data_IF_893592793234
#
_entry.id   IF_893592793234
#
_cell.length_a   1.000
_cell.length_b   1.000
_cell.length_c   1.000
_cell.angle_alpha   90.00
_cell.angle_beta   90.00
_cell.angle_gamma   90.00
#
_symmetry.space_group_name_H-M   'P 1'
#
loop_
_entity.id
_entity.type
_entity.pdbx_description
1 polymer ?
#
# COMPACT_ATOMS: atom_id res chain seq x y z
N UNK A 1 19.79 27.66 13.69
CA UNK A 1 20.43 27.74 12.69
C UNK A 1 19.22 27.24 11.63
N UNK A 2 19.09 27.32 10.70
CA UNK A 2 18.05 26.51 9.60
C UNK A 2 19.00 26.09 8.55
N UNK A 3 19.59 24.56 8.51
CA UNK A 3 20.28 24.06 7.39
C UNK A 3 19.02 23.99 6.73
N UNK A 4 19.20 24.28 5.18
CA UNK A 4 18.20 24.40 3.83
C UNK A 4 18.67 23.58 2.97
N UNK A 5 18.24 22.33 2.94
CA UNK A 5 18.54 21.15 1.36
C UNK A 5 17.98 21.40 0.33
N UNK A 6 18.38 21.26 -0.97
CA UNK A 6 17.63 21.73 -1.67
C UNK A 6 16.99 20.20 -2.44
N UNK A 7 16.60 20.31 -3.81
CA UNK A 7 15.81 18.88 -4.01
C UNK A 7 16.69 18.02 -4.94
N UNK A 8 18.13 18.16 -4.99
CA UNK A 8 18.97 17.31 -5.57
C UNK A 8 19.55 16.36 -3.68
N UNK A 9 20.08 17.25 -2.80
CA UNK A 9 20.78 17.18 -1.32
C UNK A 9 19.91 16.94 -0.71
N UNK A 10 18.16 16.97 -0.96
CA UNK A 10 17.53 16.07 0.06
C UNK A 10 17.15 14.53 -0.45
N UNK A 11 16.88 14.33 -1.78
CA UNK A 11 16.80 13.38 -2.56
C UNK A 11 18.32 12.23 -2.10
N UNK A 12 19.05 13.00 -2.27
CA UNK A 12 20.87 12.26 -1.88
C UNK A 12 20.05 11.65 -0.68
N UNK A 13 19.99 12.43 0.28
CA UNK A 13 20.00 12.31 1.68
C UNK A 13 19.16 11.46 1.74
N UNK A 14 17.79 11.43 1.13
CA UNK A 14 16.60 10.12 1.27
C UNK A 14 17.03 9.02 0.76
N UNK A 15 18.07 8.48 -0.25
CA UNK A 15 18.53 7.54 -1.11
C UNK A 15 19.94 6.79 0.26
N UNK A 16 20.50 8.17 0.57
CA UNK A 16 21.15 7.59 1.91
C UNK A 16 20.67 6.83 2.88
N UNK A 17 19.62 7.22 3.63
CA UNK A 17 19.13 6.38 4.91
C UNK A 17 18.44 5.24 4.13
N UNK A 18 17.23 5.42 3.05
CA UNK A 18 17.10 4.13 2.54
C UNK A 18 18.48 2.71 2.34
N UNK A 19 19.82 2.98 1.98
CA UNK A 19 20.48 2.43 2.29
C UNK A 19 20.99 2.13 3.56
N UNK A 20 21.13 3.12 4.36
CA UNK A 20 21.25 2.25 5.81
C UNK A 20 20.16 1.77 6.36
N UNK A 21 18.93 1.63 5.80
CA UNK A 21 17.40 1.14 5.81
C UNK A 21 18.04 -0.85 5.87
N UNK A 22 18.09 -0.65 4.35
CA UNK A 22 18.50 -1.77 3.33
C UNK A 22 19.84 -2.73 4.37
N UNK A 23 20.90 -1.89 5.00
CA UNK A 23 21.85 -2.35 5.77
C UNK A 23 21.47 -3.16 6.84
N UNK A 24 20.53 -2.52 7.90
CA UNK A 24 20.17 -2.72 8.79
C UNK A 24 19.41 -4.00 8.91
N UNK A 25 18.69 -3.49 7.53
CA UNK A 25 17.43 -4.67 7.63
C UNK A 25 17.81 -6.25 7.21
N UNK A 26 18.80 -6.43 6.69
CA UNK A 26 19.94 -7.06 6.29
C UNK A 26 20.61 -8.08 7.49
N UNK A 27 20.53 -7.25 8.81
CA UNK A 27 21.20 -7.86 9.84
C UNK A 27 20.24 -8.19 11.15
N UNK A 28 18.48 -6.77 11.04
CA UNK A 28 17.93 -7.80 12.02
C UNK A 28 16.90 -8.33 11.53
N UNK A 29 16.81 -9.58 11.87
CA UNK A 29 15.90 -10.48 11.07
C UNK A 29 14.67 -10.16 11.36
N UNK A 30 14.39 -9.93 12.40
CA UNK A 30 12.95 -9.04 12.98
C UNK A 30 12.30 -8.21 11.67
N UNK A 31 13.24 -6.99 10.88
CA UNK A 31 12.76 -6.29 10.42
C UNK A 31 12.17 -7.27 8.94
N UNK A 32 12.82 -7.89 8.42
CA UNK A 32 12.28 -8.83 7.83
C UNK A 32 11.19 -9.91 7.87
N UNK A 33 11.57 -10.31 9.01
CA UNK A 33 9.85 -10.83 9.76
C UNK A 33 8.60 -10.27 9.54
N UNK A 34 8.92 -9.59 9.80
CA UNK A 34 7.68 -8.39 9.69
C UNK A 34 7.44 -7.35 8.05
N UNK A 35 7.98 -7.79 7.31
CA UNK A 35 8.15 -7.10 6.30
C UNK A 35 8.51 -5.60 5.94
N UNK A 36 8.94 -5.50 6.95
CA UNK A 36 9.01 -3.78 7.21
C UNK A 36 10.47 -3.45 5.89
N UNK A 37 9.56 -2.23 5.59
CA UNK A 37 10.14 -2.01 4.18
C UNK A 37 11.89 -1.14 4.66
N UNK A 38 12.38 -0.94 3.38
CA UNK A 38 13.81 -0.42 3.88
C UNK A 38 14.06 1.20 3.97
N UNK A 39 12.63 1.66 3.15
CA UNK A 39 12.69 3.59 3.28
C UNK A 39 12.23 4.00 4.74
N UNK A 40 11.20 2.63 5.42
CA UNK A 40 10.76 2.72 6.82
C UNK A 40 11.60 3.16 7.75
N UNK A 41 12.63 2.03 7.84
CA UNK A 41 13.74 1.76 8.79
C UNK A 41 14.92 2.75 9.21
N UNK A 42 15.45 3.06 7.65
CA UNK A 42 16.31 4.42 7.10
C UNK A 42 15.45 5.74 7.68
N UNK A 43 14.46 5.98 7.28
CA UNK A 43 13.81 7.48 7.32
C UNK A 43 13.46 7.52 8.77
N UNK A 44 12.82 6.65 9.49
CA UNK A 44 12.72 6.56 11.14
C UNK A 44 13.96 7.01 11.79
N UNK A 45 15.20 6.64 11.39
CA UNK A 45 16.22 7.12 12.14
C UNK A 45 16.75 8.51 11.82
N UNK A 46 16.68 8.92 10.47
CA UNK A 46 16.63 10.14 10.42
C UNK A 46 15.70 11.16 11.39
N UNK A 47 14.42 10.64 11.20
CA UNK A 47 13.58 11.14 11.55
C UNK A 47 13.57 11.53 13.17
N UNK A 48 14.10 10.54 14.04
CA UNK A 48 14.68 9.85 15.60
C UNK A 48 15.67 11.70 15.72
N UNK A 49 16.87 11.42 14.69
CA UNK A 49 17.91 12.34 14.53
C UNK A 49 17.28 13.93 14.58
N UNK A 50 16.25 13.88 13.64
CA UNK A 50 15.96 15.51 13.03
C UNK A 50 15.29 15.93 14.92
N UNK A 51 14.52 15.16 15.24
CA UNK A 51 13.70 15.09 16.04
C UNK A 51 14.47 15.65 17.75
N UNK A 52 15.55 15.07 17.46
CA UNK A 52 16.50 15.33 18.49
C UNK A 52 17.98 16.42 18.46
N UNK A 53 18.05 17.07 16.87
CA UNK A 53 18.28 18.38 17.02
C UNK A 53 17.11 19.70 17.27
N UNK A 54 16.04 19.38 16.41
CA UNK A 54 15.04 20.57 16.71
C UNK A 54 15.14 20.63 18.25
N UNK A 55 14.46 19.36 18.96
CA UNK A 55 14.39 20.17 20.40
C UNK A 55 15.49 20.29 21.24
N UNK A 56 16.76 20.14 20.86
CA UNK A 56 18.24 20.17 21.26
C UNK A 56 18.11 22.14 21.37
N UNK A 57 17.68 22.95 19.67
CA UNK A 57 17.81 24.20 19.40
C UNK A 57 18.80 24.67 18.64
N UNK A 58 19.61 22.77 18.46
CA UNK A 58 21.08 23.17 17.69
C UNK A 58 20.84 23.55 16.55
N UNK A 59 19.88 22.86 15.45
CA UNK A 59 19.60 23.04 14.15
C UNK A 59 18.44 22.64 13.56
N UNK A 60 17.73 23.82 12.74
CA UNK A 60 16.63 23.31 12.15
C UNK A 60 16.64 22.22 10.66
N UNK A 61 16.17 21.87 10.39
CA UNK A 61 16.32 21.01 8.72
C UNK A 61 15.28 21.53 8.09
N UNK A 62 15.55 22.20 7.26
CA UNK A 62 14.32 21.99 5.68
C UNK A 62 14.50 21.44 5.01
N UNK A 63 13.68 20.77 4.16
CA UNK A 63 13.44 19.62 3.05
C UNK A 63 13.20 20.15 2.04
N UNK A 64 14.07 20.49 1.23
CA UNK A 64 13.05 20.58 -0.34
C UNK A 64 12.50 19.01 -1.03
N UNK A 65 11.11 18.74 -1.29
CA UNK A 65 10.61 17.28 -0.95
C UNK A 65 9.69 17.45 -2.79
N UNK A 66 10.30 18.62 -3.84
CA UNK A 66 9.85 18.80 -4.87
C UNK A 66 9.94 17.55 -5.96
N UNK A 67 11.28 16.48 -5.55
CA UNK A 67 10.95 15.64 -6.33
C UNK A 67 9.85 14.40 -5.98
N UNK A 68 9.60 14.64 -4.40
CA UNK A 68 8.41 13.23 -4.16
C UNK A 68 7.55 13.51 -4.96
N UNK A 69 6.63 14.22 -5.61
CA UNK A 69 5.53 13.94 -6.42
C UNK A 69 5.74 13.33 -7.56
N UNK A 70 6.57 13.39 -8.58
CA UNK A 70 7.24 13.08 -9.57
C UNK A 70 7.32 11.12 -9.22
N UNK A 71 8.18 10.75 -8.05
CA UNK A 71 8.00 9.77 -7.67
C UNK A 71 6.52 9.00 -7.65
N UNK A 72 6.05 9.80 -6.69
CA UNK A 72 4.70 9.20 -6.47
C UNK A 72 3.98 8.85 -7.35
N UNK A 73 4.01 9.95 -8.55
CA UNK A 73 2.94 9.73 -9.82
C UNK A 73 3.48 8.09 -10.36
N UNK A 74 4.67 8.20 -10.54
CA UNK A 74 5.24 6.89 -11.35
C UNK A 74 4.97 5.63 -10.35
N UNK A 75 4.86 5.64 -9.53
CA UNK A 75 4.76 4.46 -8.65
C UNK A 75 3.15 4.43 -8.86
N UNK A 76 2.36 5.36 -8.80
CA UNK A 76 0.94 4.56 -8.99
C UNK A 76 0.70 4.61 -10.40
N UNK A 77 1.53 5.19 -10.84
CA UNK A 77 0.91 5.01 -12.50
C UNK A 77 1.56 4.03 -12.85
N UNK A 78 2.49 3.19 -12.16
CA UNK A 78 3.02 1.68 -12.69
C UNK A 78 1.37 0.91 -12.20
N UNK A 79 1.28 0.89 -10.93
CA UNK A 79 -0.06 -0.17 -10.49
C UNK A 79 -1.10 0.18 -11.47
N UNK A 80 -1.51 1.22 -12.10
CA UNK A 80 -2.58 1.22 -13.39
C UNK A 80 -1.98 0.03 -14.42
N UNK A 81 -0.85 0.30 -14.86
CA UNK A 81 0.13 -0.63 -15.54
C UNK A 81 -0.36 -2.31 -15.13
N UNK A 82 -0.53 -2.69 -13.70
CA UNK A 82 -1.31 -3.51 -13.08
C UNK A 82 -2.28 -4.16 -13.56
N UNK A 83 -3.21 -3.26 -13.72
CA UNK A 83 -4.56 -3.39 -14.08
C UNK A 83 -5.49 -4.21 -15.37
N UNK A 84 -4.40 -5.18 -15.38
CA UNK A 84 -5.28 -6.28 -17.01
C UNK A 84 -6.63 -6.94 -16.73
N UNK A 85 -7.32 -6.49 -17.76
CA UNK A 85 -9.03 -7.36 -17.21
C UNK A 85 -8.66 -8.74 -17.60
N UNK A 86 -7.58 -9.01 -18.71
CA UNK A 86 -7.13 -10.41 -18.68
C UNK A 86 -6.81 -11.22 -17.75
N UNK A 87 -6.26 -10.46 -16.74
CA UNK A 87 -5.76 -11.39 -15.43
C UNK A 87 -7.17 -11.30 -14.45
N UNK A 88 -8.14 -10.26 -14.51
CA UNK A 88 -9.26 -11.16 -13.80
C UNK A 88 -10.16 -11.74 -13.89
N UNK A 89 -10.24 -11.71 -16.05
CA UNK A 89 -10.89 -12.51 -16.44
C UNK A 89 -10.27 -14.33 -15.78
N UNK A 90 -8.99 -14.58 -16.42
CA UNK A 90 -8.66 -16.02 -15.37
C UNK A 90 -8.41 -16.10 -14.03
N UNK A 91 -8.65 -15.13 -13.60
CA UNK A 91 -8.78 -15.37 -11.90
C UNK A 91 -10.64 -16.03 -11.48
N UNK A 92 -11.20 -16.10 -12.64
CA UNK A 92 -13.00 -16.06 -12.88
C UNK A 92 -13.63 -15.81 -11.42
N UNK A 93 -14.32 -16.73 -10.96
CA UNK A 93 -15.20 -16.00 -10.20
C UNK A 93 -14.52 -15.59 -8.61
N UNK A 94 -13.27 -16.48 -7.74
CA UNK A 94 -12.93 -16.17 -7.12
C UNK A 94 -11.94 -14.66 -6.83
N UNK A 95 -11.61 -14.35 -7.75
CA UNK A 95 -11.09 -12.73 -7.44
C UNK A 95 -12.27 -11.97 -7.11
N UNK A 96 -13.23 -12.09 -8.19
CA UNK A 96 -14.29 -11.17 -7.64
C UNK A 96 -14.77 -11.54 -6.38
N UNK A 97 -15.10 -12.29 -5.66
CA UNK A 97 -15.31 -12.71 -4.67
C UNK A 97 -14.41 -12.24 -3.35
N UNK A 98 -12.88 -12.10 -3.46
CA UNK A 98 -12.08 -12.12 -3.28
C UNK A 98 -11.73 -9.86 -2.95
N UNK A 99 -12.16 -9.84 -4.04
CA UNK A 99 -11.85 -8.51 -4.35
C UNK A 99 -13.47 -7.69 -3.88
N UNK A 100 -14.59 -8.25 -3.42
CA UNK A 100 -15.60 -7.98 -3.20
C UNK A 100 -15.49 -7.65 -1.44
N UNK A 101 -14.62 -9.14 -0.90
CA UNK A 101 -14.21 -9.20 0.71
C UNK A 101 -13.26 -8.22 0.60
N UNK A 102 -12.56 -7.71 0.20
CA UNK A 102 -11.78 -6.26 0.09
C UNK A 102 -11.81 -5.44 0.00
N UNK A 103 -12.96 -4.88 -0.61
CA UNK A 103 -13.45 -3.51 -0.75
C UNK A 103 -14.54 -3.24 0.25
N UNK A 104 -15.25 -4.70 1.30
CA UNK A 104 -15.47 -4.31 1.87
C UNK A 104 -15.51 -4.30 3.72
N UNK A 105 -14.27 -5.17 3.77
CA UNK A 105 -13.14 -4.32 5.08
C UNK A 105 -12.63 -2.93 4.56
N UNK A 106 -11.87 -2.47 3.26
CA UNK A 106 -11.60 -1.08 3.04
C UNK A 106 -12.82 -0.09 4.18
N UNK A 107 -14.17 -0.32 3.56
CA UNK A 107 -15.32 0.08 3.80
C UNK A 107 -15.71 0.18 5.26
N UNK A 108 -15.27 -0.91 5.81
CA UNK A 108 -15.65 -1.85 6.86
C UNK A 108 -14.73 -0.28 7.93
N UNK A 109 -13.13 -0.39 7.72
CA UNK A 109 -11.99 0.33 8.30
C UNK A 109 -12.63 1.62 8.36
N UNK A 110 -12.44 2.00 7.47
CA UNK A 110 -13.02 3.77 6.94
C UNK A 110 -14.42 4.30 7.78
N UNK A 111 -15.19 3.39 7.79
CA UNK A 111 -16.38 3.51 9.09
C UNK A 111 -15.76 3.24 10.34
N UNK A 112 -15.41 2.83 10.59
CA UNK A 112 -14.75 2.22 12.05
C UNK A 112 -14.17 3.70 12.34
N UNK A 113 -12.90 3.96 11.72
CA UNK A 113 -11.94 4.22 12.05
C UNK A 113 -12.88 6.23 12.37
N UNK A 114 -13.69 6.59 11.64
CA UNK A 114 -14.46 7.67 11.52
C UNK A 114 -15.22 7.95 13.16
N UNK A 115 -15.57 6.71 12.94
CA UNK A 115 -16.88 6.31 13.85
C UNK A 115 -15.80 6.37 15.36
N UNK A 116 -15.06 5.94 15.52
CA UNK A 116 -13.90 5.69 16.62
C UNK A 116 -12.53 6.84 16.79
N UNK A 117 -12.97 7.95 15.68
CA UNK A 117 -12.82 9.51 16.04
C UNK A 117 -13.34 10.24 16.49
N UNK A 118 -14.49 10.22 16.05
CA UNK A 118 -15.38 10.66 16.14
C UNK A 118 -15.86 10.62 18.33
N UNK A 119 -16.00 9.64 18.12
CA UNK A 119 -15.86 8.99 19.42
C UNK A 119 -14.89 9.76 21.02
N UNK A 120 -14.03 9.72 20.27
CA UNK A 120 -13.20 9.91 21.36
C UNK A 120 -12.46 11.57 21.03
N UNK A 121 -12.82 12.19 20.15
CA UNK A 121 -13.10 13.46 20.42
C UNK A 121 -11.88 13.67 18.98
N UNK A 122 -11.36 13.25 18.10
CA UNK A 122 -10.64 13.24 17.40
C UNK A 122 -11.26 13.88 15.71
N UNK A 123 -10.59 14.31 15.29
CA UNK A 123 -10.50 14.76 13.62
C UNK A 123 -11.09 13.67 12.90
N UNK A 124 -12.10 13.31 12.21
CA UNK A 124 -12.70 12.00 11.02
C UNK A 124 -11.30 11.81 10.32
N UNK A 125 -11.12 12.76 9.72
CA UNK A 125 -9.55 12.32 8.68
C UNK A 125 -8.25 11.60 9.23
N UNK A 126 -8.54 11.70 10.65
CA UNK A 126 -7.21 10.81 11.43
C UNK A 126 -7.99 9.59 11.37
N UNK A 127 -9.42 9.46 11.41
CA UNK A 127 -9.91 8.13 11.68
C UNK A 127 -9.64 7.41 9.79
N UNK A 128 -9.83 8.18 9.19
CA UNK A 128 -9.63 7.58 7.48
C UNK A 128 -7.88 7.35 7.78
N UNK A 129 -7.14 8.39 8.26
CA UNK A 129 -5.48 8.13 8.09
C UNK A 129 -5.50 6.56 8.61
N UNK A 130 -6.16 6.40 9.75
CA UNK A 130 -6.28 4.87 10.44
C UNK A 130 -6.80 4.02 10.15
N UNK A 131 -7.57 4.09 9.07
CA UNK A 131 -8.59 3.28 8.77
C UNK A 131 -8.03 2.49 6.92
N UNK A 132 -8.99 2.85 5.97
CA UNK A 132 -7.98 2.00 4.68
C UNK A 132 -7.10 2.91 4.57
N UNK A 133 -6.72 3.89 4.45
CA UNK A 133 -5.18 5.16 4.18
C UNK A 133 -4.26 3.92 4.45
N UNK A 134 -3.78 3.60 5.51
CA UNK A 134 -2.32 3.11 5.53
C UNK A 134 -2.66 1.39 5.92
N UNK A 135 -4.02 1.05 6.65
CA UNK A 135 -4.43 -0.46 7.07
C UNK A 135 -4.35 -1.47 5.71
N UNK A 136 -5.05 -0.65 4.81
CA UNK A 136 -5.04 -1.63 3.16
C UNK A 136 -4.59 -1.10 2.37
N UNK A 137 -4.01 0.27 2.28
CA UNK A 137 -3.52 0.91 1.41
C UNK A 137 -1.93 0.92 1.72
N UNK A 138 -1.31 0.48 2.78
CA UNK A 138 -0.38 0.81 3.25
C UNK A 138 0.64 1.57 2.93
N UNK A 139 1.95 1.86 3.23
CA UNK A 139 2.96 3.03 3.05
C UNK A 139 2.55 3.91 1.99
N UNK A 140 2.39 3.76 0.70
CA UNK A 140 2.62 4.05 -0.52
C UNK A 140 1.16 5.06 -0.46
N UNK A 141 -0.03 4.65 -0.20
CA UNK A 141 -1.15 4.89 0.29
C UNK A 141 -1.45 6.28 1.07
N UNK A 142 -0.36 5.80 2.31
CA UNK A 142 -0.65 6.57 4.09
C UNK A 142 0.18 7.78 3.57
N UNK A 143 1.49 7.54 2.98
CA UNK A 143 2.35 8.70 2.59
C UNK A 143 1.66 9.86 1.16
N UNK A 144 0.91 9.83 0.51
CA UNK A 144 -0.13 9.71 -0.53
C UNK A 144 -1.41 11.27 -0.13
N UNK A 145 -2.16 10.07 1.09
CA UNK A 145 -3.13 10.80 1.48
C UNK A 145 -2.68 11.73 2.98
N UNK A 146 -1.55 11.15 3.68
CA UNK A 146 -1.26 12.24 4.34
C UNK A 146 -0.89 13.69 4.32
N UNK A 147 0.19 13.41 3.06
CA UNK A 147 0.61 14.47 2.79
C UNK A 147 -0.29 15.66 2.05
N UNK A 148 -1.80 14.91 1.59
CA UNK A 148 -2.71 15.57 0.96
C UNK A 148 -3.66 15.70 2.42
N UNK A 149 -4.00 15.58 3.10
CA UNK A 149 -4.67 15.97 3.98
C UNK A 149 -4.30 16.85 4.91
N UNK A 150 -2.58 16.99 5.28
CA UNK A 150 -1.80 18.01 5.82
C UNK A 150 -2.07 19.02 4.65
N UNK A 151 -1.74 19.19 3.28
CA UNK A 151 -1.58 20.48 2.46
C UNK A 151 -3.05 20.81 2.17
N UNK A 152 -3.97 20.02 2.26
CA UNK A 152 -5.26 20.76 1.67
C UNK A 152 -6.07 20.50 2.96
N UNK A 153 -6.31 19.61 4.26
CA UNK A 153 -7.17 19.62 4.78
C UNK A 153 -7.01 20.63 6.11
N UNK A 154 -5.53 20.86 6.54
CA UNK A 154 -4.77 21.39 7.76
C UNK A 154 -4.83 20.33 8.28
N UNK A 155 -5.11 18.94 7.91
CA UNK A 155 -4.75 17.89 9.64
C UNK A 155 -2.94 17.81 9.89
N UNK A 156 -2.74 18.48 10.69
CA UNK A 156 -1.66 18.37 11.24
C UNK A 156 -0.88 17.38 11.75
N UNK A 157 0.22 17.20 11.32
CA UNK A 157 0.93 15.51 11.65
C UNK A 157 -0.17 14.63 10.83
N UNK A 158 -0.56 14.46 10.14
CA UNK A 158 -1.62 13.24 9.20
C UNK A 158 -0.27 12.51 8.62
N UNK A 159 0.84 13.01 8.09
CA UNK A 159 1.53 12.26 7.31
C UNK A 159 2.26 11.48 8.20
N UNK A 160 2.80 12.22 9.42
CA UNK A 160 3.61 11.44 10.81
C UNK A 160 2.65 10.22 10.94
N UNK A 161 1.65 10.40 11.38
CA UNK A 161 0.62 9.67 11.99
C UNK A 161 0.36 8.47 10.53
N UNK A 162 0.38 8.67 9.00
CA UNK A 162 -0.07 7.73 8.91
C UNK A 162 1.26 6.78 8.03
N UNK A 163 2.53 6.72 8.29
CA UNK A 163 3.58 6.39 8.46
C UNK A 163 3.53 5.56 9.98
N UNK A 164 3.34 6.03 11.13
CA UNK A 164 3.52 5.42 12.43
C UNK A 164 2.24 4.13 11.91
N UNK A 165 0.50 4.35 11.52
CA UNK A 165 -0.23 3.94 11.59
C UNK A 165 0.25 2.62 10.29
N UNK A 166 0.70 3.00 9.34
CA UNK A 166 1.43 1.70 8.27
C UNK A 166 2.12 0.35 8.98
N UNK A 167 2.89 1.63 9.59
CA UNK A 167 4.05 0.19 10.32
C UNK A 167 3.04 -0.11 11.21
N UNK A 168 2.71 -0.21 12.16
CA UNK A 168 1.58 -0.65 13.10
C UNK A 168 1.04 -1.29 12.66
N UNK A 169 0.27 -1.65 11.45
CA UNK A 169 -0.41 -2.19 10.24
C UNK A 169 0.25 -3.45 10.07
N UNK A 170 1.70 -3.27 9.43
CA UNK A 170 2.15 -4.36 8.82
C UNK A 170 2.85 -5.43 9.58
N UNK A 171 2.89 -4.70 10.96
CA UNK A 171 3.33 -6.00 12.15
C UNK A 171 2.46 -6.78 12.72
N UNK A 172 1.24 -5.87 12.92
CA UNK A 172 -0.48 -6.68 13.42
C UNK A 172 -0.66 -7.45 12.21
N UNK A 173 -1.06 -7.13 10.69
CA UNK A 173 -1.57 -7.75 10.05
C UNK A 173 -0.55 -9.21 10.02
N UNK A 174 0.95 -9.03 10.00
CA UNK A 174 1.63 -10.59 10.08
C UNK A 174 1.30 -11.36 11.45
N UNK A 175 1.33 -10.83 12.35
CA UNK A 175 1.19 -11.16 13.52
C UNK A 175 -0.43 -12.10 13.56
N UNK A 176 -1.40 -11.90 13.42
CA UNK A 176 -2.80 -12.13 13.52
C UNK A 176 -3.19 -13.14 12.23
N UNK A 177 -2.46 -12.80 10.96
CA UNK A 177 -2.86 -14.11 10.00
C UNK A 177 -2.49 -15.83 10.50
N UNK A 178 -1.24 -15.83 10.61
CA UNK A 178 -1.01 -17.20 10.79
C UNK A 178 -1.56 -18.05 11.94
N UNK A 179 -1.47 -16.95 13.07
CA UNK A 179 -2.59 -17.95 14.23
C UNK A 179 -4.12 -18.29 13.66
N UNK A 180 -4.86 -16.98 12.73
CA UNK A 180 -6.38 -17.42 12.05
C UNK A 180 -6.05 -18.58 11.05
N UNK A 181 -5.01 -18.54 10.12
CA UNK A 181 -5.35 -19.69 9.67
C UNK A 181 -4.81 -21.26 10.06
N UNK A 182 -4.25 -21.44 11.24
CA UNK A 182 -4.32 -22.54 11.73
C UNK A 182 -5.08 -22.75 12.90
N UNK A 183 -5.73 -21.86 13.23
CA UNK A 183 -7.13 -22.44 14.01
C UNK A 183 -7.88 -22.42 13.06
N UNK A 184 -8.90 -21.96 11.73
CA UNK A 184 -9.56 -22.27 11.07
C UNK A 184 -9.24 -23.98 10.53
N UNK A 185 -7.86 -24.13 9.97
CA UNK A 185 -7.63 -25.31 9.33
C UNK A 185 -7.77 -26.28 10.44
N UNK A 186 -7.47 -26.36 11.84
CA UNK A 186 -7.40 -26.93 12.80
C UNK A 186 -8.49 -27.48 12.96
N UNK A 187 -9.50 -26.37 13.24
CA UNK A 187 -11.04 -26.52 13.83
C UNK A 187 -11.88 -26.95 13.15
N UNK A 188 -11.71 -26.73 11.54
CA UNK A 188 -12.82 -27.31 10.63
C UNK A 188 -12.36 -28.68 9.73
N UNK A 189 -10.88 -29.10 10.16
CA UNK A 189 -10.24 -30.43 9.60
C UNK A 189 -10.24 -30.03 8.38
N UNK A 190 -9.68 -28.78 8.28
CA UNK A 190 -9.42 -28.53 6.56
C UNK A 190 -8.06 -29.27 6.00
N UNK A 191 -8.02 -29.85 4.82
CA UNK A 191 -7.36 -30.43 3.59
C UNK A 191 -6.70 -29.83 2.90
N UNK A 192 -5.65 -30.14 2.60
CA UNK A 192 -5.19 -29.00 0.90
C UNK A 192 -5.84 -30.20 0.11
N UNK A 193 -6.64 -29.60 -0.67
CA UNK A 193 -7.63 -29.92 -2.34
C UNK A 193 -6.15 -29.79 -2.89
N UNK A 194 -5.25 -31.13 -3.74
CA UNK A 194 -4.41 -31.07 -4.83
C UNK A 194 -5.17 -31.16 -6.06
N UNK A 195 -6.67 -30.20 -5.99
CA UNK A 195 -7.01 -29.90 -7.37
C UNK A 195 -6.45 -29.35 -8.42
N UNK A 196 -6.32 -29.53 -9.31
CA UNK A 196 -5.41 -28.93 -10.47
C UNK A 196 -5.95 -27.63 -10.84
N UNK A 197 -5.13 -26.78 -9.94
CA UNK A 197 -5.03 -25.27 -10.11
C UNK A 197 -3.89 -25.58 -11.13
N UNK A 198 -4.27 -25.07 -12.67
CA UNK A 198 -3.07 -24.97 -13.43
C UNK A 198 -2.12 -23.99 -13.04
N UNK A 199 -0.71 -24.12 -12.49
CA UNK A 199 0.36 -23.72 -13.14
C UNK A 199 0.09 -22.77 -14.16
N UNK A 200 0.15 -21.70 -13.98
CA UNK A 200 -0.04 -21.01 -15.62
C UNK A 200 1.55 -20.35 -15.40
N UNK A 201 2.43 -20.96 -15.82
CA UNK A 201 3.81 -21.01 -16.16
C UNK A 201 3.33 -20.30 -17.35
N UNK A 202 2.87 -18.78 -17.17
CA UNK A 202 3.72 -17.66 -18.19
C UNK A 202 5.12 -17.48 -17.54
N UNK A 203 6.23 -18.28 -17.95
CA UNK A 203 7.38 -18.18 -17.91
C UNK A 203 8.07 -17.63 -19.50
N UNK A 204 6.73 -16.33 -20.02
CA UNK A 204 7.68 -15.32 -20.86
C UNK A 204 8.56 -14.64 -20.12
N UNK A 205 9.75 -15.47 -20.48
CA UNK A 205 11.18 -14.53 -20.20
C UNK A 205 10.96 -13.33 -20.42
N UNK A 206 10.27 -12.27 -19.97
CA UNK A 206 10.72 -11.06 -20.65
C UNK A 206 11.52 -10.35 -20.14
N UNK A 207 12.30 -10.76 -21.54
CA UNK A 207 13.87 -10.18 -21.55
C UNK A 207 13.54 -8.46 -21.20
N UNK A 208 14.63 -8.52 -19.70
CA UNK A 208 14.73 -6.86 -19.22
C UNK A 208 16.11 -6.17 -20.09
N UNK A 209 15.95 -5.30 -20.67
CA UNK A 209 17.14 -5.04 -21.45
C UNK A 209 16.67 -3.10 -21.68
N UNK A 210 17.88 -2.41 -21.67
CA UNK A 210 17.56 -0.57 -21.87
C UNK A 210 16.58 -0.72 -22.75
N UNK A 211 16.32 -1.08 -23.85
CA UNK A 211 15.15 -0.78 -24.72
C UNK A 211 13.57 -1.07 -24.18
N UNK A 212 13.67 -2.02 -23.54
CA UNK A 212 12.56 -2.12 -23.19
C UNK A 212 12.02 -2.04 -21.42
N UNK A 213 13.06 -1.39 -21.28
CA UNK A 213 13.05 -0.27 -19.71
C UNK A 213 12.51 0.68 -20.38
N UNK A 214 13.02 1.38 -20.91
CA UNK A 214 12.93 2.83 -21.67
C UNK A 214 12.27 3.05 -22.37
N UNK A 215 11.20 2.07 -22.64
CA UNK A 215 10.03 1.97 -23.50
C UNK A 215 8.96 2.07 -22.57
N UNK A 216 8.84 1.37 -21.39
CA UNK A 216 7.84 1.00 -19.87
C UNK A 216 7.90 2.36 -19.28
N UNK A 217 9.27 2.83 -19.55
CA UNK A 217 9.90 4.16 -19.06
C UNK A 217 9.11 5.63 -19.36
N UNK A 218 8.76 5.70 -20.93
CA UNK A 218 8.23 6.67 -21.57
C UNK A 218 6.79 6.13 -21.69
N UNK A 219 5.93 4.84 -21.39
CA UNK A 219 4.99 4.82 -21.16
C UNK A 219 4.50 4.85 -20.17
N UNK A 220 5.27 5.16 -18.96
CA UNK A 220 4.52 5.90 -17.85
C UNK A 220 5.00 7.41 -17.79
N UNK A 221 5.53 7.92 -18.05
CA UNK A 221 5.52 9.40 -18.40
C UNK A 221 4.54 10.27 -19.02
N UNK A 222 4.59 9.24 -20.47
CA UNK A 222 3.09 9.21 -21.20
C UNK A 222 1.88 9.45 -20.15
N UNK A 223 1.59 8.04 -19.95
CA UNK A 223 0.58 8.64 -18.75
C UNK A 223 -0.07 9.47 -17.73
N UNK A 224 1.62 9.66 -17.15
CA UNK A 224 1.94 11.08 -16.22
C UNK A 224 1.30 11.75 -16.66
N UNK A 225 1.67 12.30 -17.77
CA UNK A 225 1.28 13.91 -18.91
C UNK A 225 0.10 13.96 -19.18
N UNK A 226 -0.56 12.74 -19.53
CA UNK A 226 -2.08 12.73 -19.90
C UNK A 226 -2.97 12.63 -18.91
N UNK A 227 -2.62 11.96 -17.55
CA UNK A 227 -3.25 12.18 -16.66
C UNK A 227 -3.04 13.10 -15.94
N UNK A 228 -2.33 14.36 -15.93
CA UNK A 228 -2.71 15.55 -15.69
C UNK A 228 -3.46 16.89 -16.33
N UNK A 229 -3.72 16.24 -18.15
CA UNK A 229 -4.87 16.91 -18.89
C UNK A 229 -6.11 15.98 -18.24
N UNK A 230 -6.21 14.62 -18.01
CA UNK A 230 -7.80 14.55 -17.22
C UNK A 230 -8.13 14.92 -16.06
N UNK A 231 -7.07 15.13 -15.05
CA UNK A 231 -7.44 16.01 -13.89
C UNK A 231 -7.77 17.44 -13.77
N UNK A 232 -7.33 18.19 -15.34
CA UNK A 232 -8.14 19.66 -15.32
C UNK A 232 -9.63 19.18 -16.34
N UNK A 233 -9.88 18.04 -16.98
CA UNK A 233 -11.28 17.99 -17.22
C UNK A 233 -11.95 17.55 -15.81
N UNK A 234 -11.54 17.02 -15.29
CA UNK A 234 -12.67 16.23 -13.91
C UNK A 234 -12.47 17.41 -13.04
N UNK A 235 -12.07 18.35 -13.11
CA UNK A 235 -11.84 19.59 -12.20
C UNK A 235 -12.78 20.56 -12.16
N UNK A 236 -12.71 20.70 -13.39
CA UNK A 236 -13.78 21.70 -14.49
C UNK A 236 -15.54 21.02 -14.60
N UNK A 237 -15.44 20.19 -14.45
CA UNK A 237 -16.96 19.19 -13.94
C UNK A 237 -17.52 18.77 -13.02
N UNK A 238 -16.30 19.95 -11.56
CA UNK A 238 -16.31 19.22 -9.99
C UNK A 238 -16.25 18.17 -9.37
N UNK A 239 -15.79 17.43 -9.98
CA UNK A 239 -14.99 15.81 -9.43
C UNK A 239 -13.60 16.35 -8.98
N UNK A 240 -13.21 16.14 -7.95
CA UNK A 240 -11.74 16.47 -7.37
C UNK A 240 -11.34 15.03 -7.13
N UNK A 241 -10.48 14.56 -8.56
CA UNK A 241 -9.65 13.01 -7.89
C UNK A 241 -8.09 13.75 -7.31
N UNK A 242 -7.31 12.78 -6.52
CA UNK A 242 -6.03 12.93 -6.38
C UNK A 242 -5.48 13.03 -7.74
N UNK A 243 -4.19 13.75 -8.05
CA UNK A 243 -3.68 13.74 -9.45
C UNK A 243 -2.85 12.09 -9.59
N UNK A 244 -2.74 10.94 -8.83
CA UNK A 244 -2.15 9.84 -9.04
C UNK A 244 -3.10 9.10 -9.60
N UNK A 245 -4.73 9.59 -9.21
CA UNK A 245 -5.51 8.24 -9.44
C UNK A 245 -6.27 8.87 -11.47
N UNK A 246 -5.53 10.03 -11.67
CA UNK A 246 -5.55 10.40 -12.94
C UNK A 246 -4.73 9.78 -14.06
N UNK A 247 -3.42 9.56 -13.29
CA UNK A 247 -2.13 9.03 -14.39
C UNK A 247 -2.56 7.35 -14.07
N UNK A 248 -3.02 7.00 -13.25
CA UNK A 248 -3.22 5.72 -13.18
C UNK A 248 -4.41 4.68 -14.00
N UNK A 249 -5.82 5.68 -14.00
CA UNK A 249 -6.56 5.79 -14.93
C UNK A 249 -6.06 5.33 -16.38
N UNK A 250 -5.20 6.54 -16.92
CA UNK A 250 -4.60 6.72 -18.28
C UNK A 250 -3.80 5.35 -18.66
N UNK A 251 -2.86 5.08 -17.36
CA UNK A 251 -2.56 3.71 -17.62
C UNK A 251 -2.78 2.48 -17.82
N UNK A 252 -3.94 1.89 -16.74
CA UNK A 252 -4.70 1.52 -17.29
C UNK A 252 -5.44 0.56 -18.20
N UNK A 253 -5.89 1.94 -18.72
CA UNK A 253 -6.64 2.38 -20.73
C UNK A 253 -5.44 1.90 -21.35
N UNK A 254 -4.35 2.76 -21.31
CA UNK A 254 -3.01 2.30 -22.88
C UNK A 254 -2.74 0.57 -22.32
N UNK A 255 -2.39 0.16 -20.90
CA UNK A 255 -2.32 -1.34 -20.92
C UNK A 255 -3.84 -2.39 -21.62
N UNK A 256 -4.96 -1.97 -21.03
CA UNK A 256 -6.10 -2.71 -22.09
C UNK A 256 -6.30 -2.81 -22.99
N UNK A 257 -6.07 -1.31 -23.68
CA UNK A 257 -6.29 -1.29 -25.55
C UNK A 257 -4.97 -2.07 -25.98
N UNK A 258 -3.56 -2.10 -25.21
CA UNK A 258 -2.68 -2.45 -25.98
C UNK A 258 -2.56 -4.15 -26.15
N UNK A 259 -2.81 -4.79 -24.77
CA UNK A 259 -3.48 -6.04 -24.81
C UNK A 259 -4.62 -6.43 -25.79
N UNK A 260 -5.92 -5.77 -26.15
CA UNK A 260 -6.46 -6.35 -26.62
C UNK A 260 -6.68 -5.98 -28.04
N UNK A 261 -5.26 -5.19 -28.53
CA UNK A 261 -4.98 -4.70 -30.29
C UNK A 261 -3.91 -5.74 -30.57
N UNK A 262 -2.78 -6.43 -29.41
CA UNK A 262 -1.57 -7.02 -29.22
C UNK A 262 -0.62 -5.57 -30.57
N UNK A 263 -1.02 -4.46 -30.41
CA UNK A 263 0.13 -3.81 -30.98
C UNK A 263 0.93 -3.51 -29.98
N UNK A 264 0.87 -3.50 -28.63
CA UNK A 264 2.42 -3.24 -28.04
C UNK A 264 2.05 -4.12 -26.67
N UNK A 265 3.07 -4.67 -26.30
CA UNK A 265 2.86 -5.80 -24.77
C UNK A 265 4.12 -4.94 -24.69
N UNK A 266 3.30 -4.48 -23.33
CA UNK A 266 3.75 -3.78 -21.67
C UNK A 266 4.51 -5.29 -20.85
N UNK A 267 6.08 -4.91 -20.82
CA UNK A 267 6.89 -5.44 -20.28
C UNK A 267 6.43 -5.52 -18.28
N UNK A 268 6.03 -6.34 -18.27
CA UNK A 268 5.76 -6.46 -16.56
C UNK A 268 6.70 -6.18 -15.10
N UNK A 269 8.10 -7.07 -15.66
CA UNK A 269 9.24 -7.11 -15.04
C UNK A 269 9.60 -5.46 -14.88
N UNK A 270 9.56 -4.88 -16.17
CA UNK A 270 10.05 -3.68 -16.22
C UNK A 270 8.73 -2.61 -15.44
N UNK A 271 7.58 -2.58 -15.30
CA UNK A 271 7.00 -2.07 -14.92
C UNK A 271 7.22 -2.29 -13.50
N UNK A 272 7.36 -3.53 -12.74
CA UNK A 272 7.79 -3.50 -11.36
C UNK A 272 8.96 -2.86 -11.10
N UNK A 273 9.73 -3.44 -12.00
CA UNK A 273 11.63 -2.58 -11.45
C UNK A 273 11.51 -1.34 -11.79
N UNK A 274 10.75 -0.48 -12.18
CA UNK A 274 10.00 0.95 -12.46
C UNK A 274 9.23 1.43 -10.90
N UNK A 275 8.78 0.74 -10.85
CA UNK A 275 7.25 1.31 -9.72
C UNK A 275 8.15 1.02 -8.29
N UNK A 276 8.95 -0.07 -8.10
CA UNK A 276 9.89 -0.59 -7.24
C UNK A 276 10.83 0.73 -6.67
N UNK A 277 11.54 1.27 -7.55
CA UNK A 277 12.57 2.38 -7.87
C UNK A 277 11.62 3.97 -7.01
N UNK A 278 10.90 3.66 -8.17
CA UNK A 278 10.06 5.14 -7.65
C UNK A 278 9.48 4.77 -6.17
N UNK A 279 8.70 4.20 -5.87
CA UNK A 279 8.46 3.52 -4.15
C UNK A 279 9.21 3.89 -3.27
N UNK A 280 10.55 3.86 -3.61
CA UNK A 280 11.43 3.57 -2.65
C UNK A 280 12.12 4.85 -2.37
N UNK A 281 12.13 5.44 -3.69
CA UNK A 281 12.66 6.62 -3.52
C UNK A 281 11.70 7.82 -3.15
N UNK A 282 10.01 7.71 -3.46
CA UNK A 282 8.87 8.71 -2.78
C UNK A 282 9.15 8.09 -1.66
N UNK A 283 8.84 7.22 -0.89
CA UNK A 283 8.54 6.93 0.43
C UNK A 283 9.99 7.05 1.13
N UNK A 284 10.90 7.58 0.99
CA UNK A 284 12.26 7.04 1.30
C UNK A 284 12.44 8.80 1.59
N UNK A 285 11.71 9.61 0.53
CA UNK A 285 11.55 11.32 0.53
C UNK A 285 10.62 11.65 1.51
N UNK A 286 9.19 10.42 1.92
CA UNK A 286 8.10 11.10 3.19
C UNK A 286 8.63 10.75 4.08
N UNK A 287 9.38 9.88 4.57
CA UNK A 287 9.94 9.11 5.71
C UNK A 287 11.11 10.13 6.28
N UNK A 288 11.81 10.59 5.73
CA UNK A 288 13.12 11.77 6.38
C UNK A 288 12.51 12.97 6.37
N UNK A 289 11.07 13.27 5.67
CA UNK A 289 10.67 14.21 6.34
C UNK A 289 9.69 14.37 7.51
N UNK A 290 9.65 13.36 8.05
CA UNK A 290 8.99 13.15 9.39
C UNK A 290 8.64 14.26 10.75
N UNK A 291 7.81 14.53 11.09
CA UNK A 291 8.07 15.46 12.04
C UNK A 291 7.63 14.44 13.10
N UNK A 292 8.08 13.47 14.41
CA UNK A 292 7.77 13.05 15.51
C UNK A 292 7.49 13.62 16.28
N UNK A 293 6.88 14.84 16.44
CA UNK A 293 7.30 15.99 17.57
C UNK A 293 5.77 16.54 17.25
N UNK A 294 4.89 15.97 15.99
CA UNK A 294 3.66 15.77 15.65
C UNK A 294 2.76 15.52 16.51
N UNK A 295 3.22 14.28 16.78
CA UNK A 295 2.50 12.52 17.29
C UNK A 295 2.20 12.69 18.46
N UNK A 296 2.75 14.12 19.29
CA UNK A 296 2.90 14.16 21.08
C UNK A 296 1.48 14.37 21.28
N UNK A 297 0.41 14.56 20.97
CA UNK A 297 -0.78 15.08 21.13
C UNK A 297 -1.69 13.60 20.75
N UNK A 298 -1.56 13.36 19.67
CA UNK A 298 -2.14 12.21 18.79
C UNK A 298 -1.77 10.96 19.43
N UNK A 299 -0.93 10.55 19.75
CA UNK A 299 -0.45 9.31 20.41
C UNK A 299 -1.36 8.48 21.07
N UNK A 300 -1.68 8.96 21.72
CA UNK A 300 -2.92 8.20 22.74
C UNK A 300 -3.79 7.82 22.10
N UNK A 301 -4.82 8.61 21.59
CA UNK A 301 -6.32 8.23 20.76
C UNK A 301 -5.77 7.27 19.46
N UNK A 302 -4.45 7.75 18.87
CA UNK A 302 -3.69 6.63 17.40
C UNK A 302 -3.67 5.06 18.17
N UNK A 303 -3.03 5.39 19.53
CA UNK A 303 -2.61 3.64 19.85
C UNK A 303 -4.05 2.89 20.06
N UNK A 304 -5.67 3.79 20.24
CA UNK A 304 -6.96 3.29 20.30
C UNK A 304 -7.47 3.08 19.41
N UNK A 305 -7.21 3.55 18.31
CA UNK A 305 -7.72 3.68 16.46
C UNK A 305 -7.25 2.40 16.02
N UNK A 306 -5.99 2.36 16.26
CA UNK A 306 -4.87 1.30 15.62
C UNK A 306 -5.07 -0.24 16.63
N UNK A 307 -5.76 -0.07 17.98
CA UNK A 307 -6.10 -1.61 18.66
C UNK A 307 -7.20 -1.94 17.42
N UNK A 308 -8.17 -1.04 17.44
CA UNK A 308 -9.62 -0.92 17.04
C UNK A 308 -9.37 -1.39 15.56
N UNK A 309 -8.64 -1.00 15.00
CA UNK A 309 -8.45 -1.94 13.40
C UNK A 309 -7.99 -3.33 13.35
N UNK A 310 -7.22 -3.40 14.29
CA UNK A 310 -6.55 -5.25 14.53
C UNK A 310 -7.44 -6.04 15.34
N UNK A 311 -8.39 -5.31 15.69
CA UNK A 311 -9.84 -6.35 15.94
C UNK A 311 -10.45 -6.25 15.06
N UNK A 312 -10.53 -5.23 14.36
CA UNK A 312 -11.69 -5.55 12.95
C UNK A 312 -11.14 -6.26 12.21
N UNK A 313 -10.02 -6.56 11.75
CA UNK A 313 -9.55 -7.20 10.66
C UNK A 313 -9.42 -8.70 11.43
N UNK A 314 -8.72 -9.02 12.72
CA UNK A 314 -9.02 -10.54 13.13
C UNK A 314 -10.72 -10.97 12.87
N UNK A 315 -11.44 -10.64 13.49
CA UNK A 315 -13.13 -10.59 13.25
C UNK A 315 -13.70 -10.74 11.86
N UNK A 316 -12.78 -9.88 10.82
CA UNK A 316 -13.34 -10.31 9.33
C UNK A 316 -12.51 -10.98 8.79
N UNK A 317 -11.62 -11.25 8.73
CA UNK A 317 -11.11 -12.20 8.47
C UNK A 317 -11.40 -13.80 8.66
N UNK A 318 -11.15 -13.77 10.09
CA UNK A 318 -12.04 -15.00 10.73
C UNK A 318 -13.71 -15.49 10.18
N UNK A 319 -14.02 -14.21 10.46
CA UNK A 319 -15.86 -14.48 9.64
C UNK A 319 -16.43 -13.92 8.66
N UNK A 320 -15.49 -12.85 7.85
CA UNK A 320 -16.15 -12.68 6.35
C UNK A 320 -15.47 -13.38 5.42
N UNK A 321 -13.96 -13.09 5.45
CA UNK A 321 -13.47 -13.57 4.49
C UNK A 321 -13.39 -15.60 4.25
N UNK A 322 -13.03 -15.73 5.38
CA UNK A 322 -12.95 -17.02 5.19
C UNK A 322 -14.56 -18.00 4.86
N UNK A 323 -15.28 -17.14 5.29
CA UNK A 323 -17.10 -17.95 4.26
C UNK A 323 -16.89 -17.42 3.48
N UNK A 324 -16.98 -16.09 2.98
CA UNK A 324 -16.96 -15.70 1.48
C UNK A 324 -16.24 -16.60 0.36
N UNK A 325 -14.80 -16.59 0.73
CA UNK A 325 -13.92 -17.61 -0.12
C UNK A 325 -14.46 -19.34 0.28
N UNK A 326 -15.48 -19.62 0.56
CA UNK A 326 -15.85 -20.91 0.41
C UNK A 326 -15.41 -21.87 1.82
N UNK A 327 -15.12 -21.10 2.76
CA UNK A 327 -14.51 -22.06 4.01
C UNK A 327 -13.80 -23.94 3.95
N UNK A 328 -12.69 -23.76 2.75
CA UNK A 328 -11.67 -24.55 2.42
C UNK A 328 -10.52 -24.46 2.76
N UNK A 329 -9.69 -25.32 2.36
CA UNK A 329 -7.81 -24.94 2.88
C UNK A 329 -7.83 -23.51 2.38
N UNK A 330 -7.70 -23.50 0.51
CA UNK A 330 -7.62 -22.05 0.34
C UNK A 330 -7.92 -20.76 0.90
N UNK A 331 -9.40 -20.49 1.32
CA UNK A 331 -9.99 -19.78 2.01
C UNK A 331 -9.31 -19.69 3.39
N UNK A 332 -8.80 -20.56 4.25
CA UNK A 332 -8.01 -20.38 5.24
C UNK A 332 -6.48 -19.73 5.03
N UNK A 333 -5.57 -20.17 3.84
CA UNK A 333 -4.65 -19.26 3.55
C UNK A 333 -5.15 -18.47 3.12
N UNK A 334 -6.00 -17.92 2.70
CA UNK A 334 -6.69 -16.25 1.71
C UNK A 334 -6.75 -15.56 3.47
N UNK A 335 -7.46 -16.33 4.05
CA UNK A 335 -7.75 -15.20 5.24
C UNK A 335 -6.35 -14.91 5.90
N UNK A 336 -5.42 -15.40 5.91
CA UNK A 336 -4.43 -15.63 6.73
C UNK A 336 -3.55 -14.30 6.06
N UNK A 337 -3.16 -14.73 4.49
CA UNK A 337 -3.13 -13.56 3.06
C UNK A 337 -3.87 -12.00 3.51
N UNK A 338 -5.16 -11.93 3.53
CA UNK A 338 -6.01 -11.21 4.04
C UNK A 338 -5.46 -10.24 5.00
N UNK A 339 -5.42 -10.65 6.22
CA UNK A 339 -4.64 -10.26 7.39
C UNK A 339 -3.44 -9.43 7.29
N UNK A 340 -2.63 -10.27 6.49
CA UNK A 340 -1.38 -8.84 6.03
C UNK A 340 -1.36 -8.26 4.80
N UNK A 341 -2.19 -8.65 4.09
CA UNK A 341 -2.58 -7.51 2.95
C UNK A 341 -3.67 -6.27 3.43
N UNK A 342 -4.30 -6.40 3.91
CA UNK A 342 -5.43 -5.83 4.59
C UNK A 342 -5.45 -5.12 6.10
N UNK A 343 -3.93 -5.50 6.41
CA UNK A 343 -3.15 -4.18 7.31
C UNK A 343 -1.95 -4.24 6.99
N UNK A 344 -1.92 -3.99 5.81
CA UNK A 344 -0.49 -3.62 4.74
C UNK A 344 0.02 -3.75 3.63
N UNK A 345 0.37 -4.90 2.98
CA UNK A 345 0.85 -4.64 1.96
C UNK A 345 0.71 -6.31 1.28
N UNK A 346 0.75 -6.08 -0.05
CA UNK A 346 0.70 -7.41 -0.78
C UNK A 346 1.58 -8.33 -0.49
N UNK A 347 3.12 -8.09 -0.61
CA UNK A 347 3.72 -8.54 0.09
C UNK A 347 3.51 -9.37 1.47
N UNK A 348 3.35 -8.70 2.53
CA UNK A 348 2.94 -8.97 4.09
C UNK A 348 1.74 -9.95 3.32
N UNK A 349 1.17 -10.22 2.84
CA UNK A 349 -0.07 -10.96 2.61
C UNK A 349 0.70 -12.39 2.08
N UNK A 350 1.54 -12.34 1.12
CA UNK A 350 2.52 -13.26 0.28
C UNK A 350 3.29 -13.99 1.52
N UNK A 351 3.60 -13.54 2.31
CA UNK A 351 4.32 -13.77 3.23
C UNK A 351 4.14 -14.86 4.53
N UNK A 352 2.63 -13.93 4.87
CA UNK A 352 1.49 -14.83 5.48
C UNK A 352 0.93 -16.47 4.74
N UNK A 353 0.82 -15.84 3.36
CA UNK A 353 0.35 -17.75 3.45
C UNK A 353 1.43 -18.24 2.90
N UNK A 354 2.84 -17.86 2.47
CA UNK A 354 3.67 -18.99 2.57
C UNK A 354 4.10 -19.55 3.59
N UNK A 355 4.03 -18.75 5.00
CA UNK A 355 4.12 -19.17 6.77
C UNK A 355 3.32 -20.56 6.89
N UNK A 356 2.04 -20.56 5.89
CA UNK A 356 0.85 -21.35 6.20
C UNK A 356 1.32 -22.37 5.61
N UNK A 357 1.43 -22.48 4.08
CA UNK A 357 1.53 -23.32 3.06
C UNK A 357 2.77 -23.87 3.11
N UNK A 358 3.95 -23.45 3.42
CA UNK A 358 5.33 -23.70 3.97
C UNK A 358 5.37 -25.59 5.18
N UNK A 359 3.63 -25.40 6.20
CA UNK A 359 3.60 -26.09 6.96
C UNK A 359 2.27 -26.89 6.67
N UNK A 360 1.26 -26.53 5.97
CA UNK A 360 0.01 -27.22 5.86
C UNK A 360 -0.05 -27.62 3.68
N UNK A 361 0.83 -27.10 2.89
CA UNK A 361 1.07 -27.51 2.11
C UNK A 361 0.57 -26.41 0.81
N UNK A 362 1.00 -26.38 -0.77
CA UNK A 362 0.61 -25.43 -1.16
C UNK A 362 -0.88 -24.90 -1.86
N UNK A 363 -1.14 -23.77 -1.76
CA UNK A 363 -2.59 -23.24 -2.48
C UNK A 363 -2.10 -22.40 -3.69
N UNK A 364 -2.22 -22.95 -4.91
CA UNK A 364 -1.83 -22.22 -5.94
C UNK A 364 -2.79 -21.27 -6.35
N UNK A 365 -4.04 -21.39 -6.04
CA UNK A 365 -5.32 -20.92 -5.96
C UNK A 365 -5.18 -19.53 -5.38
N UNK A 366 -4.96 -19.31 -4.18
CA UNK A 366 -4.62 -18.14 -3.21
C UNK A 366 -3.40 -17.45 -3.25
N UNK A 367 -2.40 -17.79 -3.81
CA UNK A 367 -1.15 -17.01 -4.82
C UNK A 367 -1.70 -16.52 -5.76
N UNK A 368 -2.64 -16.93 -6.67
CA UNK A 368 -3.10 -16.27 -8.07
C UNK A 368 -3.84 -15.09 -7.60
N UNK A 369 -5.13 -15.02 -6.81
CA UNK A 369 -5.75 -14.52 -6.51
C UNK A 369 -5.78 -13.25 -5.67
N UNK A 370 -5.09 -13.63 -4.74
CA UNK A 370 -4.59 -12.45 -3.84
C UNK A 370 -3.65 -11.24 -4.44
N UNK A 371 -2.44 -11.33 -5.06
CA UNK A 371 -2.07 -10.29 -5.61
C UNK A 371 -2.52 -9.95 -6.44
N UNK A 372 -3.62 -10.64 -7.39
CA UNK A 372 -3.87 -9.64 -8.75
C UNK A 372 -5.52 -8.92 -7.71
N UNK A 373 -5.43 -9.27 -6.72
CA UNK A 373 -6.81 -8.26 -5.86
C UNK A 373 -5.85 -7.21 -5.40
N UNK A 374 -4.86 -7.17 -4.48
CA UNK A 374 -4.18 -6.57 -3.94
C UNK A 374 -3.19 -5.58 -4.46
N UNK A 375 -2.54 -6.24 -5.66
CA UNK A 375 -1.38 -5.27 -6.23
C UNK A 375 -2.24 -4.09 -7.30
N UNK A 376 -3.52 -4.23 -7.18
CA UNK A 376 -4.14 -3.22 -8.27
C UNK A 376 -5.41 -2.84 -8.34
N UNK A 377 -6.26 -3.91 -7.92
CA UNK A 377 -7.81 -3.71 -7.76
C UNK A 377 -8.26 -2.63 -6.90
N UNK A 378 -7.68 -3.43 -5.43
CA UNK A 378 -8.44 -2.60 -4.15
C UNK A 378 -7.42 -1.08 -4.07
N UNK A 379 -5.86 -1.25 -4.84
CA UNK A 379 -5.48 0.24 -4.46
C UNK A 379 -5.99 1.43 -5.65
N UNK A 380 -6.63 1.01 -6.30
CA UNK A 380 -8.01 2.13 -7.43
C UNK A 380 -8.94 2.04 -6.71
N UNK A 381 -9.46 0.82 -5.80
CA UNK A 381 -10.77 1.13 -5.59
C UNK A 381 -10.62 1.51 -4.30
N UNK A 382 -9.54 1.59 -3.44
CA UNK A 382 -9.66 2.12 -1.92
C UNK A 382 -9.36 3.68 -2.39
N UNK A 383 -8.68 4.16 -3.19
CA UNK A 383 -8.26 5.44 -3.26
C UNK A 383 -9.77 6.30 -3.46
N UNK A 384 -10.38 5.51 -4.32
CA UNK A 384 -11.85 6.05 -4.92
C UNK A 384 -12.66 5.90 -3.14
N UNK A 385 -12.61 5.34 -2.48
CA UNK A 385 -13.24 5.14 -1.28
C UNK A 385 -12.64 6.32 -0.15
N UNK A 386 -11.54 6.35 -0.42
CA UNK A 386 -11.05 7.05 0.82
C UNK A 386 -11.64 8.76 0.12
N UNK A 387 -11.59 8.98 -1.00
CA UNK A 387 -12.00 10.21 -1.86
C UNK A 387 -13.43 10.80 -1.51
N UNK A 388 -14.49 9.00 -1.29
CA UNK A 388 -15.63 9.67 -1.15
C UNK A 388 -15.89 9.91 0.10
N UNK A 389 -15.08 9.23 1.12
CA UNK A 389 -15.50 9.55 2.83
C UNK A 389 -14.43 11.07 2.92
N UNK A 390 -13.25 11.03 2.63
CA UNK A 390 -13.19 12.38 2.90
C UNK A 390 -14.00 13.63 2.04
N UNK A 391 -15.05 13.33 1.01
CA UNK A 391 -16.10 14.56 0.42
C UNK A 391 -17.21 14.73 1.69
N UNK A 392 -17.42 13.38 2.06
CA UNK A 392 -18.56 13.30 2.97
C UNK A 392 -18.03 13.70 4.30
N UNK A 393 -16.97 14.38 4.51
CA UNK A 393 -16.81 14.44 6.37
C UNK A 393 -15.88 15.54 6.00
N UNK A 394 -15.17 16.10 4.88
CA UNK A 394 -14.82 17.55 5.17
C UNK A 394 -15.86 18.60 5.77
#
# INVERSE_FOLDING_TARGET
>A
MTLELDMIQTTTLAILFYYIGVFIKSKVSIFEKFCIPAPVVGGLIFAILNLIFTESGFISISLDTTLQKPFMLAFFTTIGFGASFKMIKQGGLHVIMFFIAALLLVISQDVLGVVMAKFIGEDPLLGLIVGSVTMTGGHGTGATFGALFESEYGLVGASTTAMAAATFGLVCGSLIGGPIAKNLISKNNLKNSSDEFFEANSDDCEEVSYKTLFNTFSLIFISMGLGSILEMFFTNIGIVLPSYVDAMIVAAIILNIGEQTNKWKINSKCVDIIGNISLNVFLSMALIGLKLWELKSTAGPLLILLIGQAVLMFIFAYFITFRLMGKDYDAAVMSSGHCGFGMGATPNGIANMEAITSKYGASPKAFFILPVVGAFLIDFSNSLVITLFVNLFK
#
